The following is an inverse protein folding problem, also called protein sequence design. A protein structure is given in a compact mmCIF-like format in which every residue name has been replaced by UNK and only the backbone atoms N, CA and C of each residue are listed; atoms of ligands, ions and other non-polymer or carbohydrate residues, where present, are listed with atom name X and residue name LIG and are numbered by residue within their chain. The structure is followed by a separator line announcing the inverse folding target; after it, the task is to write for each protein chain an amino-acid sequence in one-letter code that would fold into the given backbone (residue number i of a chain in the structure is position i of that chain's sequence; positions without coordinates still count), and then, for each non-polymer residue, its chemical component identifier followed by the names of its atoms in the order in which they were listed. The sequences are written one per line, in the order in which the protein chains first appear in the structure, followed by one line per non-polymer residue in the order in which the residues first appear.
data_IF_953116495557
#
_entry.id   IF_953116495557
#
_cell.length_a   1.000
_cell.length_b   1.000
_cell.length_c   1.000
_cell.angle_alpha   90.00
_cell.angle_beta   90.00
_cell.angle_gamma   90.00
#
_symmetry.space_group_name_H-M   'P 1'
#
loop_
_entity.id
_entity.type
_entity.pdbx_description
1 polymer ?
#
# COMPACT_ATOMS: atom_id res chain seq x y z
N UNK A 1 21.81 -61.20 45.38
CA UNK A 1 21.31 -60.04 45.45
C UNK A 1 22.85 -59.19 45.71
N UNK A 2 22.90 -58.60 45.08
CA UNK A 2 24.13 -56.74 44.82
C UNK A 2 23.65 -56.56 43.41
N UNK A 3 22.93 -55.65 42.99
CA UNK A 3 22.66 -55.09 41.42
C UNK A 3 23.95 -53.61 40.97
N UNK A 4 24.52 -54.00 40.20
CA UNK A 4 25.66 -53.03 39.32
C UNK A 4 25.00 -51.70 38.89
N UNK A 5 25.21 -50.74 39.31
CA UNK A 5 24.74 -49.66 38.83
C UNK A 5 25.64 -48.86 37.80
N UNK A 6 25.29 -49.23 36.56
CA UNK A 6 25.77 -48.67 35.48
C UNK A 6 25.83 -47.12 35.04
N UNK A 7 26.90 -46.22 35.21
CA UNK A 7 26.79 -44.60 35.25
C UNK A 7 27.01 -44.53 33.40
N UNK A 8 25.75 -43.63 33.44
CA UNK A 8 25.54 -43.44 31.89
C UNK A 8 26.19 -41.81 31.31
N UNK A 9 27.14 -41.72 30.38
CA UNK A 9 28.26 -40.98 29.73
C UNK A 9 27.14 -39.17 29.45
N UNK A 10 27.30 -38.14 30.33
CA UNK A 10 26.47 -36.98 29.41
C UNK A 10 27.06 -36.46 28.52
N UNK A 11 25.75 -35.22 27.64
CA UNK A 11 26.19 -35.15 26.50
C UNK A 11 27.64 -34.19 26.68
N UNK A 12 28.42 -34.48 25.24
CA UNK A 12 29.82 -33.26 24.78
C UNK A 12 28.78 -32.01 24.75
N UNK A 13 29.86 -31.43 25.25
CA UNK A 13 29.72 -29.65 25.10
C UNK A 13 30.09 -29.46 23.25
N UNK A 14 29.37 -28.62 22.99
CA UNK A 14 29.21 -28.05 21.74
C UNK A 14 30.08 -26.83 21.88
N UNK A 15 30.55 -26.84 20.49
CA UNK A 15 31.76 -26.33 20.14
C UNK A 15 31.02 -24.75 19.95
N UNK A 16 32.12 -23.80 20.36
CA UNK A 16 31.51 -22.30 20.14
C UNK A 16 30.63 -22.11 18.68
N UNK A 17 29.69 -21.48 18.83
CA UNK A 17 28.62 -20.84 17.48
C UNK A 17 29.88 -20.35 16.37
N UNK A 18 29.46 -21.24 14.77
CA UNK A 18 30.33 -20.62 13.94
C UNK A 18 29.41 -19.26 13.58
N UNK A 19 30.94 -18.18 13.36
CA UNK A 19 30.67 -16.79 13.29
C UNK A 19 29.20 -16.63 12.11
N UNK A 20 28.77 -16.18 12.56
CA UNK A 20 27.33 -15.72 10.92
C UNK A 20 28.18 -15.16 9.62
N UNK A 21 28.53 -16.28 8.97
CA UNK A 21 28.50 -15.92 7.74
C UNK A 21 27.76 -14.48 7.30
N UNK A 22 28.55 -13.35 6.75
CA UNK A 22 27.87 -12.26 6.00
C UNK A 22 27.14 -12.26 5.20
N UNK A 23 25.86 -12.36 4.49
CA UNK A 23 25.15 -12.80 3.38
C UNK A 23 26.11 -12.46 1.66
N UNK A 24 26.78 -12.90 1.51
CA UNK A 24 26.93 -12.98 -0.17
C UNK A 24 26.00 -12.13 -1.05
N UNK A 25 26.70 -11.57 -2.23
CA UNK A 25 25.90 -10.71 -3.29
C UNK A 25 25.12 -11.60 -4.27
N UNK A 26 25.04 -13.16 -4.38
CA UNK A 26 25.14 -13.76 -5.13
C UNK A 26 23.66 -14.39 -4.64
N UNK A 27 23.48 -14.60 -4.11
CA UNK A 27 21.74 -14.96 -2.93
C UNK A 27 20.43 -14.40 -3.36
N UNK A 28 19.81 -15.16 -4.34
CA UNK A 28 18.39 -14.87 -4.28
C UNK A 28 17.83 -15.23 -3.50
N UNK A 29 17.67 -14.26 -2.14
CA UNK A 29 16.95 -14.07 -0.90
C UNK A 29 15.70 -13.85 -0.67
N UNK A 30 15.13 -15.05 -0.25
CA UNK A 30 14.02 -15.00 0.20
C UNK A 30 14.56 -15.51 1.55
N UNK A 31 15.76 -15.13 2.51
CA UNK A 31 16.82 -15.66 3.75
C UNK A 31 16.88 -17.11 4.10
N UNK A 32 17.46 -17.71 3.25
CA UNK A 32 17.54 -19.22 2.61
C UNK A 32 16.19 -20.20 1.52
N UNK A 33 15.56 -19.53 1.56
CA UNK A 33 14.43 -20.17 0.34
C UNK A 33 14.52 -20.14 -1.21
N UNK A 34 14.95 -21.09 -1.35
CA UNK A 34 15.10 -21.08 -3.42
C UNK A 34 14.29 -21.15 -4.24
N UNK A 35 13.86 -20.12 -4.88
CA UNK A 35 12.62 -21.07 -6.39
C UNK A 35 13.70 -22.44 -6.99
N UNK A 36 13.04 -22.94 -6.30
CA UNK A 36 12.76 -24.61 -7.54
C UNK A 36 12.57 -24.79 -7.86
N UNK A 37 13.06 -24.99 -9.51
CA UNK A 37 11.96 -25.89 -10.10
C UNK A 37 11.35 -24.43 -11.73
N UNK A 38 11.00 -24.72 -12.54
CA UNK A 38 10.44 -24.10 -13.62
C UNK A 38 8.93 -23.15 -12.91
N UNK A 39 9.31 -21.93 -13.72
CA UNK A 39 7.71 -21.41 -13.53
C UNK A 39 6.59 -22.07 -13.51
N UNK A 40 5.30 -21.83 -12.87
CA UNK A 40 4.12 -22.67 -13.13
C UNK A 40 3.58 -22.17 -14.52
N UNK A 41 3.09 -23.24 -15.00
CA UNK A 41 2.63 -22.46 -16.59
C UNK A 41 1.16 -21.96 -16.55
N UNK A 42 0.69 -21.97 -15.65
CA UNK A 42 -0.31 -20.70 -15.10
C UNK A 42 -0.03 -19.94 -13.63
N UNK A 43 -0.32 -19.44 -13.70
CA UNK A 43 -0.70 -18.23 -11.88
C UNK A 43 -2.25 -18.26 -12.25
N UNK A 44 -2.38 -18.07 -11.23
CA UNK A 44 -4.59 -18.06 -11.04
C UNK A 44 -4.63 -16.96 -11.22
N UNK A 45 -5.49 -15.67 -11.79
CA UNK A 45 -5.97 -14.50 -11.86
C UNK A 45 -6.30 -14.14 -10.62
N UNK A 46 -6.32 -12.78 -10.44
CA UNK A 46 -6.85 -11.62 -9.34
C UNK A 46 -8.03 -11.03 -9.82
N UNK A 47 -8.84 -10.89 -8.93
CA UNK A 47 -10.01 -10.46 -9.19
C UNK A 47 -10.28 -9.33 -8.04
N UNK A 48 -10.55 -8.10 -7.97
CA UNK A 48 -10.78 -7.52 -9.38
C UNK A 48 -9.78 -6.94 -9.60
N UNK A 49 -9.06 -6.68 -11.51
CA UNK A 49 -8.27 -6.41 -11.93
C UNK A 49 -7.38 -5.35 -11.34
N UNK A 50 -6.19 -4.75 -11.74
CA UNK A 50 -6.13 -3.53 -11.54
C UNK A 50 -6.80 -2.21 -11.95
N UNK A 51 -7.77 -1.30 -11.82
CA UNK A 51 -8.42 -0.19 -12.76
C UNK A 51 -7.94 0.94 -12.59
N UNK A 52 -7.30 1.25 -11.30
CA UNK A 52 -6.72 2.37 -11.64
C UNK A 52 -6.12 2.82 -9.71
N UNK A 53 -5.84 4.05 -9.30
CA UNK A 53 -5.08 4.26 -7.76
C UNK A 53 -5.86 3.55 -6.88
N UNK A 54 -7.50 3.89 -7.40
CA UNK A 54 -8.46 3.74 -6.41
C UNK A 54 -8.89 2.16 -5.45
N UNK A 55 -8.34 1.00 -6.09
CA UNK A 55 -8.32 0.01 -5.88
C UNK A 55 -6.72 -0.54 -5.98
N UNK A 56 -5.75 0.28 -6.18
CA UNK A 56 -3.65 -0.22 -6.22
C UNK A 56 -3.70 -0.77 -4.59
N UNK A 57 -3.99 -0.38 -3.37
CA UNK A 57 -4.14 -1.22 -2.54
C UNK A 57 -4.45 -2.62 -2.18
N UNK A 58 -5.77 -2.54 -2.65
CA UNK A 58 -6.56 -4.09 -2.31
C UNK A 58 -5.51 -4.66 -3.44
N UNK A 59 -5.27 -4.42 -4.56
CA UNK A 59 -5.01 -5.22 -5.59
C UNK A 59 -3.53 -5.75 -5.36
N UNK A 60 -2.36 -4.72 -4.73
CA UNK A 60 -1.01 -5.14 -4.29
C UNK A 60 -0.94 -5.90 -3.01
N UNK A 61 -2.06 -5.66 -2.75
CA UNK A 61 -2.26 -7.13 -1.31
C UNK A 61 -2.16 -8.22 -1.77
N UNK A 62 -3.31 -8.13 -3.07
CA UNK A 62 -3.64 -9.49 -3.67
C UNK A 62 -2.43 -10.40 -4.40
N UNK A 63 -2.11 -9.09 -5.06
CA UNK A 63 -0.69 -9.79 -6.19
C UNK A 63 0.16 -10.62 -5.55
N UNK A 64 0.38 -9.59 -3.70
CA UNK A 64 1.79 -10.21 -2.98
C UNK A 64 1.39 -11.31 -2.48
N UNK A 65 0.05 -12.04 -1.96
CA UNK A 65 -0.18 -12.78 -0.98
C UNK A 65 -0.33 -14.20 -2.45
N UNK A 66 -0.59 -13.99 -3.55
CA UNK A 66 -0.59 -15.02 -4.54
C UNK A 66 0.74 -14.94 -4.91
N UNK A 67 1.32 -14.08 -4.70
CA UNK A 67 3.22 -14.81 -5.32
C UNK A 67 3.62 -15.44 -3.69
N UNK A 68 3.07 -15.16 -2.66
CA UNK A 68 3.88 -15.53 -1.47
C UNK A 68 4.15 -17.02 -1.37
N UNK A 69 3.16 -18.00 -1.55
CA UNK A 69 3.50 -19.40 -2.04
C UNK A 69 4.22 -19.74 -2.89
N UNK A 70 4.47 -18.99 -3.77
CA UNK A 70 5.44 -19.07 -4.48
C UNK A 70 6.82 -19.21 -5.00
N UNK A 71 7.03 -17.96 -3.39
CA UNK A 71 8.24 -18.13 -3.06
C UNK A 71 9.32 -16.61 -3.92
N UNK A 72 8.25 -16.03 -4.69
CA UNK A 72 8.63 -15.40 -5.84
C UNK A 72 8.24 -13.76 -5.73
N UNK A 73 7.60 -13.55 -4.59
CA UNK A 73 7.64 -12.28 -4.09
C UNK A 73 8.01 -11.07 -4.33
N UNK A 74 9.57 -11.31 -4.19
CA UNK A 74 10.71 -10.36 -4.07
C UNK A 74 11.10 -10.05 -5.38
N UNK A 75 11.00 -10.98 -6.03
CA UNK A 75 11.35 -10.65 -7.87
C UNK A 75 10.61 -9.08 -8.30
N UNK A 76 9.78 -9.00 -7.94
CA UNK A 76 8.82 -7.57 -7.76
C UNK A 76 9.25 -6.32 -7.33
N UNK A 77 10.71 -6.17 -6.66
CA UNK A 77 11.35 -5.45 -5.96
C UNK A 77 12.42 -5.26 -6.80
N UNK A 78 12.92 -4.01 -7.41
CA UNK A 78 13.49 -3.05 -8.51
C UNK A 78 14.72 -2.70 -7.38
N UNK A 79 14.73 -2.71 -6.23
CA UNK A 79 16.17 -2.50 -5.64
C UNK A 79 16.50 -3.80 -4.88
N UNK A 80 16.97 -4.77 -5.38
CA UNK A 80 17.03 -5.93 -5.38
C UNK A 80 18.02 -6.24 -6.54
N UNK A 81 19.32 -5.96 -6.28
CA UNK A 81 20.17 -6.36 -7.41
C UNK A 81 19.50 -7.87 -8.59
N UNK A 82 19.62 -7.72 -9.52
CA UNK A 82 19.46 -9.22 -10.60
C UNK A 82 20.74 -9.92 -10.51
N UNK A 83 20.66 -11.14 -10.17
CA UNK A 83 21.33 -12.32 -10.53
C UNK A 83 22.64 -11.76 -11.40
N UNK A 84 23.74 -12.04 -11.26
CA UNK A 84 25.00 -11.75 -12.60
C UNK A 84 24.65 -12.97 -13.92
N UNK A 85 24.03 -12.54 -14.83
CA UNK A 85 24.12 -13.17 -16.14
C UNK A 85 24.62 -14.49 -16.38
N UNK A 86 26.36 -14.56 -15.48
CA UNK A 86 26.99 -15.71 -15.93
C UNK A 86 27.39 -17.13 -14.70
N UNK A 87 25.74 -16.71 -13.76
CA UNK A 87 25.74 -17.76 -12.94
C UNK A 87 24.68 -18.47 -13.35
N UNK A 88 24.40 -19.92 -13.21
CA UNK A 88 23.61 -20.96 -13.28
C UNK A 88 22.56 -20.68 -12.69
N UNK A 89 22.00 -19.71 -12.22
CA UNK A 89 20.71 -19.60 -11.42
C UNK A 89 20.20 -18.73 -12.36
N UNK A 90 20.95 -17.59 -13.68
CA UNK A 90 20.03 -16.62 -14.05
C UNK A 90 19.29 -17.25 -14.82
N UNK A 91 19.40 -18.07 -15.64
CA UNK A 91 18.51 -18.98 -16.52
C UNK A 91 16.72 -18.89 -15.98
N UNK A 92 17.09 -19.35 -14.61
CA UNK A 92 15.78 -19.23 -14.03
C UNK A 92 15.60 -18.70 -13.26
N UNK A 93 16.06 -17.60 -12.94
CA UNK A 93 15.55 -16.01 -12.30
C UNK A 93 14.47 -15.54 -13.69
N UNK A 94 15.58 -15.10 -14.69
CA UNK A 94 14.92 -14.93 -16.47
C UNK A 94 13.47 -15.67 -16.67
N UNK A 95 13.60 -17.04 -16.46
CA UNK A 95 12.19 -17.39 -16.84
C UNK A 95 10.94 -17.21 -15.72
N UNK A 96 11.28 -17.19 -14.84
CA UNK A 96 10.42 -16.70 -13.86
C UNK A 96 10.06 -15.02 -13.75
N UNK A 97 10.96 -14.47 -14.17
CA UNK A 97 10.54 -12.90 -14.02
C UNK A 97 10.08 -12.25 -15.15
N UNK A 98 10.34 -12.85 -16.38
CA UNK A 98 9.39 -13.07 -17.68
C UNK A 98 8.05 -13.75 -17.23
N UNK A 99 7.65 -15.39 -16.86
CA UNK A 99 6.56 -15.33 -16.31
C UNK A 99 5.56 -14.10 -15.87
N UNK A 100 6.27 -13.93 -14.58
CA UNK A 100 5.62 -12.80 -13.92
C UNK A 100 5.50 -11.33 -14.57
N UNK A 101 6.17 -11.27 -15.49
CA UNK A 101 5.67 -9.79 -16.00
C UNK A 101 4.69 -10.05 -16.99
N UNK A 102 4.47 -11.33 -17.80
CA UNK A 102 3.32 -11.45 -18.36
C UNK A 102 2.08 -11.80 -17.16
N UNK A 103 2.18 -12.33 -16.58
CA UNK A 103 0.71 -12.46 -15.46
C UNK A 103 0.81 -10.78 -14.91
N UNK A 104 1.84 -10.36 -14.65
CA UNK A 104 0.87 -8.93 -13.90
C UNK A 104 0.62 -8.03 -14.60
N UNK A 105 0.52 -8.27 -16.47
CA UNK A 105 0.03 -7.21 -17.56
C UNK A 105 -1.45 -7.59 -17.83
N UNK A 106 -1.74 -9.40 -17.16
CA UNK A 106 -3.12 -9.81 -17.20
C UNK A 106 -4.17 -9.64 -16.30
N UNK A 107 -2.97 -9.09 -14.96
CA UNK A 107 -3.84 -8.21 -13.97
C UNK A 107 -4.37 -7.18 -13.66
N UNK A 108 -3.96 -6.69 -15.36
CA UNK A 108 -4.24 -5.21 -15.11
C UNK A 108 -5.63 -4.91 -15.85
N UNK A 109 -6.48 -3.37 -15.65
CA UNK A 109 -7.72 -3.32 -16.93
C UNK A 109 -6.76 -3.37 -18.27
N UNK A 110 -7.89 -3.08 -19.41
CA UNK A 110 -7.37 -2.59 -21.07
C UNK A 110 -6.58 -1.38 -20.80
N UNK A 111 -7.09 -0.10 -20.07
CA UNK A 111 -6.73 1.16 -19.92
C UNK A 111 -5.25 1.02 -19.56
N UNK A 112 -4.94 0.21 -18.43
CA UNK A 112 -3.94 0.27 -17.85
C UNK A 112 -2.46 -0.62 -19.20
N UNK A 113 -3.14 -1.27 -19.77
CA UNK A 113 -2.61 -2.19 -20.16
C UNK A 113 -1.52 -1.46 -21.43
N UNK A 114 -2.85 -0.53 -22.31
CA UNK A 114 -2.92 0.48 -23.25
C UNK A 114 -1.64 1.43 -22.97
N UNK A 115 -2.12 1.90 -21.65
CA UNK A 115 -0.75 2.71 -21.55
C UNK A 115 0.68 2.47 -21.00
N UNK A 116 0.43 1.20 -20.48
CA UNK A 116 2.08 0.39 -20.25
C UNK A 116 2.70 0.18 -21.78
N UNK A 117 1.72 -0.15 -23.11
CA UNK A 117 2.74 -0.32 -24.37
C UNK A 117 3.03 1.18 -24.88
N UNK A 118 2.26 2.05 -24.28
CA UNK A 118 2.38 3.82 -25.02
C UNK A 118 3.32 3.98 -23.99
N UNK A 119 3.79 3.69 -23.06
CA UNK A 119 5.02 3.86 -22.21
C UNK A 119 6.56 3.47 -22.69
N UNK A 120 7.61 4.26 -22.93
CA UNK A 120 8.82 3.83 -22.80
C UNK A 120 9.63 3.36 -21.69
N UNK A 121 8.31 2.78 -20.28
CA UNK A 121 8.95 2.01 -19.10
C UNK A 121 9.25 0.41 -19.83
N UNK A 122 10.31 -0.19 -19.13
CA UNK A 122 10.66 -1.34 -19.33
C UNK A 122 9.87 -2.53 -18.42
N UNK A 123 9.48 -3.08 -19.33
CA UNK A 123 8.60 -3.94 -19.21
C UNK A 123 8.91 -5.69 -19.11
N UNK A 124 10.00 -5.64 -19.43
CA UNK A 124 10.61 -7.44 -19.47
C UNK A 124 10.79 -8.16 -18.00
N UNK A 125 11.37 -7.43 -17.31
CA UNK A 125 11.22 -8.35 -16.04
C UNK A 125 10.34 -7.88 -15.19
N UNK A 126 10.31 -9.40 -14.37
CA UNK A 126 8.55 -8.56 -13.31
C UNK A 126 8.80 -7.57 -12.25
N UNK A 127 9.90 -7.19 -11.93
CA UNK A 127 10.42 -6.12 -11.17
C UNK A 127 10.15 -4.56 -11.75
N UNK A 128 10.39 -4.92 -13.34
CA UNK A 128 10.32 -3.14 -13.92
C UNK A 128 8.77 -3.22 -14.36
N UNK A 129 7.93 -4.32 -14.44
CA UNK A 129 6.95 -4.35 -14.88
C UNK A 129 6.04 -3.43 -13.84
N UNK A 130 6.45 -4.26 -12.52
CA UNK A 130 5.63 -3.81 -11.36
C UNK A 130 5.85 -2.28 -11.09
N UNK A 131 7.16 -1.66 -11.59
CA UNK A 131 7.22 -0.12 -11.64
C UNK A 131 6.56 0.26 -12.51
N UNK A 132 6.59 0.00 -13.64
CA UNK A 132 5.75 0.36 -14.63
C UNK A 132 4.82 0.43 -14.49
N UNK A 133 3.88 -0.38 -13.97
CA UNK A 133 2.46 -0.64 -13.47
C UNK A 133 2.29 1.00 -12.49
N UNK A 134 3.15 0.81 -11.38
CA UNK A 134 2.99 1.79 -10.48
C UNK A 134 3.07 3.56 -10.68
N UNK A 135 4.16 3.75 -12.21
CA UNK A 135 4.73 4.72 -12.38
C UNK A 135 3.37 5.36 -13.23
N UNK A 136 2.63 4.56 -13.94
CA UNK A 136 1.46 4.67 -14.59
C UNK A 136 0.02 5.17 -14.23
N UNK A 137 0.15 4.84 -12.46
CA UNK A 137 -1.10 5.08 -11.68
C UNK A 137 -0.59 6.28 -10.98
N UNK A 138 0.63 6.53 -10.95
CA UNK A 138 1.26 7.61 -10.24
C UNK A 138 1.80 8.82 -10.97
N UNK A 139 1.80 8.56 -12.78
CA UNK A 139 2.14 9.81 -13.08
C UNK A 139 0.98 10.53 -13.41
N UNK A 140 1.60 12.34 -13.29
CA UNK A 140 0.86 13.46 -13.22
C UNK A 140 0.02 13.33 -14.26
N UNK A 141 -1.34 12.74 -14.85
CA UNK A 141 -2.31 12.95 -15.84
C UNK A 141 -2.67 11.52 -15.89
N UNK A 142 -2.77 10.44 -15.64
CA UNK A 142 -3.31 8.94 -15.82
C UNK A 142 -3.87 8.72 -14.76
N UNK A 143 -4.34 9.17 -13.35
CA UNK A 143 -5.38 9.41 -12.72
C UNK A 143 -5.10 11.25 -12.34
N UNK A 144 -6.38 11.22 -13.09
CA UNK A 144 -6.39 13.19 -13.83
C UNK A 144 -6.87 13.59 -11.95
N UNK A 145 -5.93 14.26 -10.98
CA UNK A 145 -5.57 14.86 -10.12
C UNK A 145 -6.42 16.38 -10.00
N UNK A 146 -7.18 16.41 -11.24
CA UNK A 146 -8.03 17.44 -11.21
C UNK A 146 -9.38 16.97 -11.30
N UNK A 147 -9.35 15.73 -11.41
CA UNK A 147 -11.08 15.00 -11.25
C UNK A 147 -10.84 14.62 -9.99
N UNK A 148 -9.54 14.12 -9.18
CA UNK A 148 -10.47 13.65 -7.89
C UNK A 148 -9.99 15.20 -7.08
N UNK A 149 -9.40 16.22 -7.50
CA UNK A 149 -9.94 17.25 -6.56
C UNK A 149 -11.21 18.01 -7.05
N UNK A 150 -11.31 17.67 -8.48
CA UNK A 150 -12.83 18.37 -8.66
C UNK A 150 -14.20 17.55 -7.71
N UNK A 151 -13.91 16.45 -7.52
CA UNK A 151 -14.61 15.58 -7.09
C UNK A 151 -14.86 16.04 -5.43
N UNK A 152 -13.97 16.07 -4.57
CA UNK A 152 -13.12 16.60 -3.63
C UNK A 152 -14.29 17.95 -3.57
N UNK A 153 -14.28 18.88 -4.32
CA UNK A 153 -14.74 20.22 -3.98
C UNK A 153 -16.11 20.03 -4.73
N UNK A 154 -16.43 19.42 -5.32
CA UNK A 154 -18.20 19.39 -5.38
C UNK A 154 -18.59 18.10 -4.86
N UNK A 155 -18.24 16.99 -3.96
CA UNK A 155 -18.70 16.15 -3.37
C UNK A 155 -19.80 16.66 -2.20
N UNK A 156 -20.75 16.54 -2.16
CA UNK A 156 -21.87 17.30 -1.18
C UNK A 156 -22.51 16.36 -0.83
N UNK A 157 -22.67 15.74 0.78
CA UNK A 157 -23.29 15.11 1.57
C UNK A 157 -24.67 14.30 1.45
N UNK A 158 -25.88 15.40 0.65
CA UNK A 158 -26.93 15.34 -0.12
C UNK A 158 -26.76 14.10 -1.68
N UNK A 159 -25.74 13.75 -1.81
CA UNK A 159 -25.44 13.29 -2.76
C UNK A 159 -25.77 11.24 -2.68
N UNK A 160 -25.42 10.86 -1.21
CA UNK A 160 -25.20 9.86 -0.45
C UNK A 160 -26.60 9.40 0.17
N UNK A 161 -26.73 8.35 0.06
CA UNK A 161 -27.84 7.75 1.25
C UNK A 161 -27.78 7.93 2.53
N UNK A 162 -26.85 7.99 2.79
CA UNK A 162 -26.14 8.41 4.11
C UNK A 162 -25.21 8.39 4.67
N UNK A 163 -25.06 9.77 6.11
CA UNK A 163 -23.85 10.28 5.90
C UNK A 163 -22.36 9.16 6.36
N UNK A 164 -22.66 7.90 6.92
CA UNK A 164 -21.73 7.14 7.05
C UNK A 164 -20.79 6.72 5.68
N UNK A 165 -21.63 6.53 4.33
CA UNK A 165 -21.22 6.46 2.88
C UNK A 165 -20.62 7.49 2.18
N UNK A 166 -21.29 9.07 2.68
CA UNK A 166 -20.46 10.19 2.24
C UNK A 166 -19.33 10.27 2.74
N UNK A 167 -19.61 9.49 4.48
CA UNK A 167 -17.50 10.18 5.41
C UNK A 167 -16.38 8.96 4.74
N UNK A 168 -16.94 7.72 4.25
CA UNK A 168 -16.40 6.63 3.68
C UNK A 168 -15.85 7.24 2.39
N UNK A 169 -16.61 7.78 1.29
CA UNK A 169 -16.01 8.38 0.19
C UNK A 169 -15.41 9.51 -0.14
N UNK A 170 -15.69 10.66 1.09
CA UNK A 170 -14.94 11.60 1.12
C UNK A 170 -13.46 11.31 1.78
N UNK A 171 -13.50 10.04 2.91
CA UNK A 171 -12.30 9.96 3.18
C UNK A 171 -11.16 9.81 1.33
N UNK A 172 -11.84 8.44 1.13
CA UNK A 172 -11.32 7.99 0.09
C UNK A 172 -10.84 8.78 -0.62
N UNK A 173 -11.78 9.51 -1.65
CA UNK A 173 -11.64 10.89 -2.71
C UNK A 173 -10.48 11.42 -1.84
N UNK A 174 -10.23 11.79 -0.83
CA UNK A 174 -9.03 12.58 -0.22
C UNK A 174 -7.85 12.07 -0.40
N UNK A 175 -7.73 10.88 -0.01
CA UNK A 175 -6.65 9.72 0.30
C UNK A 175 -5.71 10.05 -1.24
N UNK A 176 -6.72 9.67 -2.49
CA UNK A 176 -6.40 9.55 -3.75
C UNK A 176 -5.75 11.20 -3.90
N UNK A 177 -6.79 12.08 -4.05
CA UNK A 177 -6.14 13.40 -3.86
C UNK A 177 -4.80 13.90 -3.83
N UNK A 178 -5.00 13.96 -2.22
CA UNK A 178 -3.33 14.02 -1.10
C UNK A 178 -2.49 12.70 -2.09
N UNK A 179 -2.63 11.42 -2.28
CA UNK A 179 -1.19 10.91 -2.90
C UNK A 179 -1.21 11.07 -4.22
N UNK A 180 -1.78 12.18 -5.24
CA UNK A 180 -1.59 12.59 -5.76
C UNK A 180 -1.25 14.22 -5.92
N UNK A 181 -1.27 14.66 -4.87
CA UNK A 181 -0.70 16.13 -4.66
C UNK A 181 -1.35 17.52 -4.52
N UNK A 182 -2.96 16.84 -5.03
CA UNK A 182 -3.54 17.79 -5.58
C UNK A 182 -5.01 17.96 -4.54
N UNK A 183 -4.58 17.50 -3.26
CA UNK A 183 -5.83 17.40 -2.32
C UNK A 183 -6.00 18.81 -1.37
N UNK A 184 -7.22 19.00 -0.51
CA UNK A 184 -7.38 19.96 0.15
C UNK A 184 -5.87 19.33 1.26
N UNK A 185 -5.65 20.52 2.14
CA UNK A 185 -5.22 20.55 3.28
C UNK A 185 -5.93 19.65 4.25
N UNK A 186 -5.18 19.01 4.74
CA UNK A 186 -6.01 17.83 5.98
C UNK A 186 -6.99 18.58 7.05
N UNK A 187 -6.46 20.18 7.24
CA UNK A 187 -7.60 20.88 7.89
C UNK A 187 -8.51 21.63 6.93
N UNK A 188 -8.77 21.71 5.83
CA UNK A 188 -9.45 22.45 5.29
C UNK A 188 -10.69 21.05 4.31
N UNK A 189 -10.11 19.61 4.69
CA UNK A 189 -10.42 18.89 3.97
C UNK A 189 -11.91 18.53 5.35
N UNK A 190 -11.25 18.89 6.73
CA UNK A 190 -12.02 18.82 7.88
C UNK A 190 -12.74 19.96 7.91
N UNK A 191 -12.95 20.55 7.84
CA UNK A 191 -14.10 22.00 7.39
C UNK A 191 -15.13 21.25 6.75
N UNK A 192 -14.52 21.03 4.95
CA UNK A 192 -15.56 20.63 3.90
C UNK A 192 -16.55 19.08 4.73
N UNK A 193 -15.82 18.44 5.63
CA UNK A 193 -16.64 17.17 5.94
C UNK A 193 -17.90 17.49 7.11
N UNK A 194 -17.16 18.63 8.08
CA UNK A 194 -17.98 18.92 8.97
C UNK A 194 -19.09 20.15 8.77
N UNK A 195 -18.81 20.70 7.83
CA UNK A 195 -19.88 21.38 6.93
C UNK A 195 -21.04 20.78 6.60
N UNK A 196 -20.44 19.88 5.90
CA UNK A 196 -21.64 18.49 4.94
C UNK A 196 -22.09 17.86 5.83
N UNK A 197 -21.87 17.52 7.10
CA UNK A 197 -22.41 17.00 8.18
C UNK A 197 -23.19 17.71 9.06
N UNK A 198 -23.31 18.73 9.16
CA UNK A 198 -23.83 19.67 10.26
C UNK A 198 -25.79 19.10 10.09
N UNK A 199 -25.80 19.10 8.69
CA UNK A 199 -27.38 18.81 8.89
C UNK A 199 -27.94 17.14 9.48
N UNK A 200 -27.08 16.14 9.11
CA UNK A 200 -27.44 15.28 10.11
C UNK A 200 -26.71 14.91 11.42
N UNK A 201 -25.60 15.29 11.40
CA UNK A 201 -24.96 15.21 12.88
C UNK A 201 -24.43 16.90 14.01
N UNK A 202 -25.80 17.45 13.81
CA UNK A 202 -25.39 18.80 14.62
C UNK A 202 -24.68 18.96 15.51
N UNK A 203 -25.14 17.67 16.94
CA UNK A 203 -24.26 17.95 18.06
C UNK A 203 -23.23 17.37 17.95
N UNK A 204 -22.38 16.73 17.07
CA UNK A 204 -20.87 16.26 17.08
C UNK A 204 -20.34 17.44 16.30
N UNK A 205 -20.76 17.79 15.26
CA UNK A 205 -20.23 18.94 14.62
C UNK A 205 -20.05 20.27 15.65
N UNK A 206 -21.28 20.58 16.92
CA UNK A 206 -20.82 21.78 17.62
C UNK A 206 -19.65 21.51 18.28
N UNK A 207 -19.23 20.13 18.69
CA UNK A 207 -18.38 19.90 19.63
C UNK A 207 -17.02 19.59 18.99
N UNK A 208 -17.10 19.38 17.68
CA UNK A 208 -15.51 19.41 17.04
C UNK A 208 -15.18 21.01 16.65
N UNK A 209 -16.28 21.75 16.35
CA UNK A 209 -15.79 23.00 16.23
C UNK A 209 -15.55 23.63 17.45
N UNK A 210 -16.10 23.42 18.61
CA UNK A 210 -15.60 23.84 19.67
C UNK A 210 -13.89 23.47 20.29
N UNK A 211 -13.72 22.44 19.94
CA UNK A 211 -12.21 21.91 20.36
C UNK A 211 -11.13 22.65 19.28
N UNK A 212 -11.68 22.94 17.74
CA UNK A 212 -10.87 23.11 16.85
C UNK A 212 -10.76 25.15 17.20
N UNK A 213 -11.50 25.79 18.26
CA UNK A 213 -11.55 26.88 18.08
C UNK A 213 -10.30 27.32 19.71
N UNK A 214 -10.91 26.16 20.40
CA UNK A 214 -9.93 25.73 22.06
C UNK A 214 -8.86 25.72 21.90
N UNK A 215 -7.84 25.07 20.66
CA UNK A 215 -6.62 25.17 20.58
C UNK A 215 -5.77 26.69 20.06
N UNK A 216 -6.25 27.80 19.59
CA UNK A 216 -5.78 28.64 19.61
C UNK A 216 -6.00 30.24 20.71
N UNK A 217 -5.60 29.72 21.32
CA UNK A 217 -6.12 30.79 23.07
C UNK A 217 -4.65 31.10 23.19
N UNK A 218 -3.55 30.45 22.41
CA UNK A 218 -2.12 30.89 22.63
C UNK A 218 -1.74 32.43 21.81
N UNK A 219 -1.97 33.43 22.65
CA UNK A 219 -1.15 34.99 22.20
C UNK A 219 -0.21 34.82 20.80
N UNK A 220 -0.10 34.23 19.47
CA UNK A 220 1.15 34.37 18.62
C UNK A 220 0.72 34.81 17.31
N UNK A 221 1.16 35.83 16.90
CA UNK A 221 0.57 36.74 15.30
C UNK A 221 0.63 36.07 14.02
N UNK A 222 0.57 34.81 14.31
CA UNK A 222 1.23 33.40 12.79
C UNK A 222 0.01 32.99 12.73
N UNK A 223 -1.07 32.89 11.60
CA UNK A 223 -2.24 32.44 11.71
C UNK A 223 -1.61 31.09 10.64
N UNK A 224 0.01 31.06 9.89
CA UNK A 224 0.27 30.41 9.13
C UNK A 224 0.60 28.94 10.23
N UNK A 225 0.76 29.01 10.97
CA UNK A 225 1.30 28.00 12.18
C UNK A 225 0.07 27.38 12.40
N UNK A 226 -0.94 27.43 12.78
CA UNK A 226 -2.08 26.32 13.00
C UNK A 226 -2.30 25.53 12.19
N UNK A 227 -2.53 25.81 10.31
CA UNK A 227 -2.66 24.26 9.99
C UNK A 227 -1.60 23.69 9.75
N UNK A 228 -0.25 23.98 10.12
CA UNK A 228 0.90 23.03 10.23
C UNK A 228 0.59 22.05 11.32
N UNK A 229 -0.09 22.31 12.11
CA UNK A 229 -0.23 20.86 13.36
C UNK A 229 -1.25 20.16 12.85
N UNK A 230 -2.17 20.13 12.08
CA UNK A 230 -3.56 19.54 11.59
C UNK A 230 -3.00 18.43 10.41
N UNK A 231 -2.26 17.09 10.85
CA UNK A 231 -2.07 16.13 9.93
C UNK A 231 -3.26 15.42 9.06
N UNK A 232 -2.72 14.58 8.34
CA UNK A 232 -3.78 13.40 7.95
C UNK A 232 -3.91 12.41 8.95
N UNK A 233 -3.52 11.95 10.13
CA UNK A 233 -3.91 11.56 10.98
C UNK A 233 -5.06 11.86 11.86
N UNK A 234 -4.70 12.93 11.86
CA UNK A 234 -5.78 13.94 12.74
C UNK A 234 -7.64 13.63 11.72
N UNK A 235 -7.29 13.76 10.60
CA UNK A 235 -8.31 13.99 9.27
C UNK A 235 -8.83 12.52 9.97
N UNK A 236 -8.14 11.90 9.27
CA UNK A 236 -8.81 10.34 9.83
C UNK A 236 -9.37 9.66 10.76
N UNK A 237 -8.59 10.29 12.13
CA UNK A 237 -9.56 10.34 13.36
C UNK A 237 -10.96 10.87 13.56
N UNK A 238 -10.62 11.84 13.22
CA UNK A 238 -12.00 12.85 12.34
C UNK A 238 -12.89 11.64 11.88
N UNK A 239 -12.55 11.41 10.77
CA UNK A 239 -14.04 10.46 9.93
C UNK A 239 -14.24 9.07 10.96
N UNK A 240 -13.36 9.01 11.64
CA UNK A 240 -13.77 7.94 12.52
C UNK A 240 -14.60 7.83 13.79
N UNK A 241 -14.46 9.12 13.99
CA UNK A 241 -15.32 9.67 15.14
C UNK A 241 -16.32 10.03 14.53
N UNK A 242 -16.87 10.66 13.66
CA UNK A 242 -17.75 10.98 13.05
C UNK A 242 -18.59 9.68 12.54
N UNK A 243 -18.29 8.58 12.30
CA UNK A 243 -18.70 7.41 12.15
C UNK A 243 -19.08 6.72 13.23
N UNK A 244 -18.16 6.56 14.51
CA UNK A 244 -18.91 6.67 15.54
C UNK A 244 -20.04 6.55 16.34
N UNK A 245 -20.10 8.38 15.69
CA UNK A 245 -21.34 9.30 16.18
C UNK A 245 -22.26 8.80 15.62
N UNK A 246 -22.57 7.96 14.62
CA UNK A 246 -23.79 7.72 13.34
C UNK A 246 -23.91 6.19 14.08
N UNK A 247 -23.58 5.39 14.34
CA UNK A 247 -23.38 4.16 15.29
C UNK A 247 -24.08 4.22 16.73
N UNK A 248 -23.57 5.26 17.40
CA UNK A 248 -24.35 5.25 18.59
C UNK A 248 -25.65 6.02 18.66
N UNK A 249 -26.79 5.74 18.46
CA UNK A 249 -27.78 6.44 18.43
C UNK A 249 -28.18 7.32 19.70
#
# INVERSE_FOLDING_TARGET
MSDSTAVVPGPTPTGPPEPRQSPTKDQMHNGRRFISGPPPTQISDIHPKLRGIENFNSWQFAVLNKLKPLHCRQMLDSTMPRPDQKKDYYDRWEDWSYTLSAWLITQVEAEICEALRVTHDPTEYADETWDAIKNILFRPGFTDGRTAWLRLVTMHRKQFTGPLEYIQEFQRVFDVADALGYGYTPYSAALVLVHNLRGDLRTWCDRFERNMSNDGDDDDDNNEEFEKGYDKDKFHALCDSARLSIMRP
#
